data_IF_132668293487
#
_entry.id   IF_132668293487
#
_cell.length_a   1.000
_cell.length_b   1.000
_cell.length_c   1.000
_cell.angle_alpha   90.00
_cell.angle_beta   90.00
_cell.angle_gamma   90.00
#
_symmetry.space_group_name_H-M   'P 1'
#
loop_
_entity.id
_entity.type
_entity.pdbx_description
1 polymer ?
#
# COMPACT_ATOMS: atom_id res chain seq x y z
N UNK A 1 11.52 2.47 -1.45
CA UNK A 1 10.74 1.37 -1.74
C UNK A 1 9.88 2.16 -3.24
N UNK A 2 10.71 1.93 -4.42
CA UNK A 2 9.92 2.49 -5.60
C UNK A 2 8.70 1.87 -6.28
N UNK A 3 7.62 2.29 -6.52
CA UNK A 3 6.52 1.41 -7.29
C UNK A 3 7.04 1.13 -8.70
N UNK A 4 6.20 0.04 -9.61
CA UNK A 4 5.94 0.05 -10.73
C UNK A 4 5.18 0.64 -11.49
N UNK A 5 3.78 0.78 -11.11
CA UNK A 5 2.86 1.61 -11.65
C UNK A 5 2.29 2.80 -10.50
N UNK A 6 1.00 3.59 -12.24
CA UNK A 6 0.45 5.06 -11.54
C UNK A 6 -0.44 4.03 -10.17
N UNK A 7 -1.34 3.32 -10.98
CA UNK A 7 -2.04 2.45 -9.54
C UNK A 7 -1.37 2.19 -8.02
N UNK A 8 -0.49 1.41 -8.13
CA UNK A 8 0.70 1.43 -7.31
C UNK A 8 0.97 2.94 -5.92
N UNK A 9 1.22 3.79 -7.53
CA UNK A 9 1.72 5.14 -6.52
C UNK A 9 0.44 5.56 -5.90
N UNK A 10 -0.43 5.57 -6.65
CA UNK A 10 -1.62 5.79 -5.67
C UNK A 10 -2.12 5.51 -4.46
N UNK A 11 -1.97 3.89 -4.27
CA UNK A 11 -2.35 2.85 -2.81
C UNK A 11 -1.13 3.56 -1.96
N UNK A 12 0.34 4.11 -2.60
CA UNK A 12 1.76 4.16 -1.63
C UNK A 12 1.12 5.81 -1.13
N UNK A 13 0.77 6.51 -2.09
CA UNK A 13 0.67 7.75 -1.57
C UNK A 13 -0.39 8.33 -0.26
N UNK A 14 -1.67 7.14 -0.86
CA UNK A 14 -2.69 7.07 0.51
C UNK A 14 -1.94 6.36 1.78
N UNK A 15 -1.07 5.31 1.81
CA UNK A 15 -0.46 4.66 2.83
C UNK A 15 0.39 5.84 3.57
N UNK A 16 0.82 6.64 2.97
CA UNK A 16 1.75 7.08 3.38
C UNK A 16 1.55 8.53 4.65
N UNK A 17 0.20 9.06 3.42
CA UNK A 17 -0.82 9.59 4.62
C UNK A 17 -1.97 9.02 5.91
N UNK A 18 -1.79 7.73 5.80
CA UNK A 18 -2.66 7.60 6.84
C UNK A 18 -1.88 6.83 7.94
N UNK A 19 -1.00 6.27 7.53
CA UNK A 19 0.09 5.21 8.32
C UNK A 19 1.58 5.74 8.72
N UNK A 20 2.04 5.44 9.75
CA UNK A 20 3.76 6.04 10.47
C UNK A 20 4.40 5.03 9.54
N UNK A 21 4.62 5.10 8.37
CA UNK A 21 5.82 4.82 8.00
C UNK A 21 6.85 3.54 8.27
N UNK A 22 7.61 4.20 9.45
CA UNK A 22 8.84 4.06 10.50
C UNK A 22 7.75 2.28 11.23
N UNK A 23 6.69 2.62 11.12
CA UNK A 23 6.02 1.13 11.94
C UNK A 23 5.25 0.18 10.94
N UNK A 24 5.47 -0.22 10.12
CA UNK A 24 5.22 -0.58 8.80
C UNK A 24 5.83 -0.96 7.83
N UNK A 25 5.92 -1.88 6.93
CA UNK A 25 6.35 -2.98 6.16
C UNK A 25 5.74 -2.81 4.75
N UNK A 26 5.94 -2.36 3.67
CA UNK A 26 5.01 -2.79 2.27
C UNK A 26 5.84 -3.25 1.57
N UNK A 27 4.80 -4.05 0.83
CA UNK A 27 5.14 -5.48 -0.43
C UNK A 27 4.72 -5.16 -1.46
N UNK A 28 4.96 -4.86 -2.41
CA UNK A 28 4.50 -4.95 -3.71
C UNK A 28 3.70 -6.38 -4.40
N UNK A 29 2.51 -6.39 -4.56
CA UNK A 29 1.65 -7.92 -4.71
C UNK A 29 1.46 -8.02 -6.22
N UNK A 30 1.20 -7.02 -6.47
CA UNK A 30 0.53 -6.62 -8.11
C UNK A 30 0.53 -5.07 -8.96
N UNK A 31 0.10 -5.10 -9.87
CA UNK A 31 0.29 -3.99 -10.62
C UNK A 31 -1.04 -3.12 -9.88
N UNK A 32 -1.91 -3.10 -9.29
CA UNK A 32 -3.12 -2.40 -8.19
C UNK A 32 -2.72 -2.37 -7.13
N UNK A 33 -2.13 -3.59 -6.57
CA UNK A 33 -2.08 -3.69 -4.65
C UNK A 33 -0.40 -3.93 -4.56
N UNK A 34 -0.72 -3.15 -2.85
CA UNK A 34 0.32 -2.73 -2.23
C UNK A 34 -0.18 -3.59 -0.81
N UNK A 35 0.64 -4.66 -0.34
CA UNK A 35 0.62 -5.30 0.84
C UNK A 35 1.43 -4.25 2.32
N UNK A 36 0.46 -4.10 3.06
CA UNK A 36 1.16 -3.31 4.49
C UNK A 36 1.01 -4.35 5.58
N UNK A 37 1.88 -4.02 6.30
CA UNK A 37 2.36 -5.33 7.64
C UNK A 37 3.01 -4.76 8.49
N UNK A 38 2.22 -4.35 9.48
CA UNK A 38 2.75 -3.59 10.77
C UNK A 38 3.56 -4.60 11.72
N UNK A 39 4.00 -3.37 12.50
CA UNK A 39 5.09 -4.43 13.43
C UNK A 39 4.74 -5.34 14.51
N UNK A 40 3.26 -5.94 14.46
CA UNK A 40 2.89 -6.89 15.03
C UNK A 40 2.71 -8.24 14.14
N UNK A 41 3.12 -7.78 13.09
CA UNK A 41 2.84 -9.07 12.11
C UNK A 41 1.57 -8.67 11.24
N UNK A 42 0.35 -8.12 11.96
CA UNK A 42 -0.66 -7.71 10.94
C UNK A 42 -0.67 -7.42 9.72
N UNK A 43 -1.45 -7.83 8.61
CA UNK A 43 -0.96 -7.30 7.13
C UNK A 43 -2.43 -7.09 7.20
N UNK A 44 -2.38 -6.00 5.91
CA UNK A 44 -3.81 -5.25 4.92
C UNK A 44 -3.23 -5.27 4.03
N UNK A 45 -4.18 -5.58 2.83
CA UNK A 45 -3.81 -5.41 1.04
C UNK A 45 -4.58 -4.24 0.43
N UNK A 46 -3.99 -3.36 0.27
CA UNK A 46 -4.57 -1.81 -0.63
C UNK A 46 -4.79 -1.97 -2.15
N UNK A 47 -6.06 -1.36 -2.26
CA UNK A 47 -5.71 -1.98 -3.93
C UNK A 47 -6.57 -0.92 -4.29
N UNK A 48 -5.85 -0.20 -5.78
CA UNK A 48 -6.47 0.49 -7.08
C UNK A 48 -7.63 -0.18 -7.62
N UNK A 49 -8.72 0.02 -7.45
CA UNK A 49 -10.11 0.23 -8.26
C UNK A 49 -10.67 1.26 -8.95
N UNK A 50 -10.71 1.25 -9.99
CA UNK A 50 -11.89 2.21 -10.47
C UNK A 50 -11.74 3.73 -10.27
N UNK A 51 -10.66 4.31 -9.62
CA UNK A 51 -10.56 5.45 -8.75
C UNK A 51 -10.46 5.53 -7.36
N UNK A 52 -10.67 4.02 -6.57
CA UNK A 52 -10.42 4.27 -5.40
C UNK A 52 -9.76 3.24 -4.90
N UNK A 53 -9.66 3.75 -3.27
CA UNK A 53 -8.55 2.24 -2.68
C UNK A 53 -9.45 1.90 -1.83
N UNK A 54 -9.42 0.63 -1.91
CA UNK A 54 -9.84 -0.62 -1.18
C UNK A 54 -9.41 -0.80 -0.44
N UNK A 55 -9.89 -1.96 0.84
CA UNK A 55 -8.49 -2.89 1.55
C UNK A 55 -9.60 -3.75 2.77
#
# INVERSE_FOLDING_TARGET
MKVNTVEQFKVLDFIKANFIMEEVSLELIDRYTIRLTDKTGESMNFKYNNGNIVY
#
